data_IF_290989689032
#
_entry.id   IF_290989689032
#
_cell.length_a   1.000
_cell.length_b   1.000
_cell.length_c   1.000
_cell.angle_alpha   90.00
_cell.angle_beta   90.00
_cell.angle_gamma   90.00
#
_symmetry.space_group_name_H-M   'P 1'
#
loop_
_entity.id
_entity.type
_entity.pdbx_description
1 polymer ?
#
# COMPACT_ATOMS: atom_id res chain seq x y z
N UNK A 1 2.52 18.03 -21.05
CA UNK A 1 2.41 16.70 -19.90
C UNK A 1 2.47 17.29 -18.70
N UNK A 2 1.85 16.74 -18.17
CA UNK A 2 1.06 16.85 -16.81
C UNK A 2 1.84 15.62 -16.18
N UNK A 3 1.44 15.90 -14.96
CA UNK A 3 2.29 14.92 -13.38
C UNK A 3 0.91 14.77 -12.53
N UNK A 4 1.55 13.32 -12.19
CA UNK A 4 0.18 13.00 -11.40
C UNK A 4 0.79 12.03 -9.85
N UNK A 5 0.13 12.83 -9.35
CA UNK A 5 1.11 11.56 -7.60
C UNK A 5 0.25 10.91 -7.07
N UNK A 6 0.84 10.06 -6.00
CA UNK A 6 -0.02 9.03 -5.66
C UNK A 6 0.50 9.27 -4.37
N UNK A 7 -0.15 8.99 -3.24
CA UNK A 7 -0.07 9.46 -1.91
C UNK A 7 -0.55 8.43 -1.03
N UNK A 8 0.15 7.60 0.02
CA UNK A 8 -0.76 6.32 0.71
C UNK A 8 -1.21 6.66 1.53
N UNK A 9 -2.14 7.70 1.50
CA UNK A 9 -3.37 8.29 2.79
C UNK A 9 -3.53 10.03 2.94
N UNK A 10 -3.87 10.28 3.30
CA UNK A 10 -4.33 11.37 3.69
C UNK A 10 -3.12 12.10 4.37
N UNK A 11 -2.34 11.60 5.38
CA UNK A 11 -1.81 12.07 6.52
C UNK A 11 -0.58 12.66 5.79
N UNK A 12 0.14 12.01 4.51
CA UNK A 12 1.00 13.09 4.16
C UNK A 12 0.18 14.48 3.00
N UNK A 13 -0.71 14.09 2.87
CA UNK A 13 -1.56 15.09 1.74
C UNK A 13 -1.87 16.77 3.07
N UNK A 14 -2.53 16.41 4.01
CA UNK A 14 -2.69 17.46 5.07
C UNK A 14 -1.34 17.77 5.59
N UNK A 15 -0.23 16.96 6.26
CA UNK A 15 1.02 17.63 6.21
C UNK A 15 1.70 18.59 5.64
N UNK A 16 1.54 18.01 3.88
CA UNK A 16 2.13 18.82 3.14
C UNK A 16 1.20 19.57 1.97
N UNK A 17 0.17 19.89 2.38
CA UNK A 17 -1.03 20.81 1.84
C UNK A 17 -0.51 21.60 1.13
N UNK A 18 0.40 22.61 1.28
CA UNK A 18 0.70 23.41 0.23
C UNK A 18 1.63 23.32 -0.61
N UNK A 19 2.30 21.99 -0.41
CA UNK A 19 2.94 21.25 -1.65
C UNK A 19 1.98 20.85 -2.88
N UNK A 20 0.77 19.62 -2.56
CA UNK A 20 0.04 19.16 -3.20
C UNK A 20 -1.21 20.01 -3.62
N UNK A 21 -1.61 21.15 -2.81
CA UNK A 21 -2.68 21.52 -3.08
C UNK A 21 -3.08 22.25 -4.85
N UNK A 22 -2.14 22.30 -5.65
CA UNK A 22 -2.15 23.05 -6.86
C UNK A 22 -1.63 21.70 -7.72
N UNK A 23 -1.22 20.83 -7.21
CA UNK A 23 -0.86 19.36 -8.30
C UNK A 23 -1.92 18.28 -8.22
N UNK A 24 -2.19 17.69 -9.42
CA UNK A 24 -2.57 16.35 -9.34
C UNK A 24 -2.56 15.23 -8.84
N UNK A 25 -3.30 15.29 -7.69
CA UNK A 25 -2.58 14.46 -6.33
C UNK A 25 -3.88 13.16 -6.16
N UNK A 26 -3.63 11.85 -6.55
CA UNK A 26 -4.58 11.29 -6.06
C UNK A 26 -4.04 10.21 -4.87
N UNK A 27 -4.59 10.42 -3.26
CA UNK A 27 -5.04 9.79 -2.56
C UNK A 27 -5.03 8.27 -2.44
N UNK A 28 -4.07 7.04 -2.38
CA UNK A 28 -4.33 5.83 -2.54
C UNK A 28 -4.55 5.06 -1.75
N UNK A 29 -5.96 5.23 -0.90
CA UNK A 29 -6.52 4.95 0.08
C UNK A 29 -7.17 3.10 0.12
N UNK A 30 -6.08 2.67 0.06
CA UNK A 30 -5.92 0.67 0.42
C UNK A 30 -5.52 0.78 1.43
N UNK A 31 -5.50 -0.92 1.98
CA UNK A 31 -4.93 -1.60 2.70
C UNK A 31 -4.90 -2.90 2.57
N UNK A 32 -4.10 -2.93 1.29
CA UNK A 32 -3.76 -4.79 1.18
C UNK A 32 -3.00 -5.34 1.67
N UNK A 33 -2.16 -4.91 2.82
CA UNK A 33 -1.05 -5.90 3.66
C UNK A 33 -2.51 -6.73 5.37
N UNK A 34 -3.83 -5.88 4.76
CA UNK A 34 -4.69 -6.97 5.73
C UNK A 34 -6.01 -7.34 4.71
N UNK A 35 -6.84 -8.75 5.35
CA UNK A 35 -7.62 -9.05 4.94
C UNK A 35 -7.23 -9.74 3.40
N UNK A 36 -8.28 -10.43 3.46
CA UNK A 36 -8.56 -10.89 1.48
C UNK A 36 -7.97 -10.21 0.09
N UNK A 37 -7.61 -10.35 -1.19
CA UNK A 37 -7.58 -9.61 -2.02
C UNK A 37 -7.85 -10.28 -2.99
N UNK A 38 -8.68 -9.83 -3.62
CA UNK A 38 -9.61 -10.47 -4.59
C UNK A 38 -9.29 -10.95 -5.78
N UNK A 39 -8.99 -12.01 -6.47
CA UNK A 39 -7.80 -12.11 -7.78
C UNK A 39 -8.43 -11.15 -9.05
N UNK A 40 -9.51 -10.62 -8.98
CA UNK A 40 -10.11 -9.48 -9.82
C UNK A 40 -10.06 -7.99 -9.81
N UNK A 41 -8.91 -7.88 -8.42
CA UNK A 41 -9.31 -6.67 -7.82
C UNK A 41 -8.74 -6.02 -9.15
N UNK A 42 -9.46 -4.13 -9.75
CA UNK A 42 -8.41 -3.53 -10.45
C UNK A 42 -9.45 -4.08 -12.22
N UNK A 43 -9.74 -5.17 -11.90
CA UNK A 43 -11.17 -5.65 -13.55
C UNK A 43 -11.89 -5.01 -13.65
N UNK A 44 -12.50 -4.70 -15.01
CA UNK A 44 -13.54 -3.88 -15.57
C UNK A 44 -15.12 -4.45 -14.85
N UNK A 45 -14.91 -5.78 -14.17
CA UNK A 45 -16.57 -6.38 -13.68
C UNK A 45 -15.92 -6.48 -12.46
N UNK A 46 -14.99 -5.69 -11.78
CA UNK A 46 -14.55 -5.88 -10.17
C UNK A 46 -15.49 -5.51 -9.16
N UNK A 47 -16.96 -5.04 -9.15
CA UNK A 47 -17.88 -5.04 -8.38
C UNK A 47 -18.15 -5.60 -7.21
N UNK A 48 -17.87 -6.93 -7.28
CA UNK A 48 -18.02 -8.09 -6.36
C UNK A 48 -16.64 -8.25 -5.65
N UNK A 49 -15.43 -7.86 -6.10
CA UNK A 49 -14.17 -7.99 -5.82
C UNK A 49 -14.06 -6.33 -4.59
N UNK A 50 -14.63 -5.50 -5.07
CA UNK A 50 -14.54 -3.98 -4.20
C UNK A 50 -15.97 -4.51 -3.09
N UNK A 51 -16.73 -5.48 -2.83
CA UNK A 51 -17.53 -5.44 -2.16
C UNK A 51 -16.34 -5.84 -0.92
N UNK A 52 -15.87 -7.43 -1.47
CA UNK A 52 -15.14 -8.62 -0.44
C UNK A 52 -13.81 -7.18 0.21
N UNK A 53 -13.47 -6.26 -0.53
CA UNK A 53 -12.59 -5.82 -0.16
C UNK A 53 -13.16 -4.33 1.02
N UNK A 54 -14.15 -4.33 0.69
CA UNK A 54 -15.21 -3.16 1.89
C UNK A 54 -15.46 -3.80 2.81
N UNK A 55 -16.07 -5.14 2.74
CA UNK A 55 -16.09 -6.23 3.85
C UNK A 55 -14.93 -6.88 4.56
N UNK A 56 -13.62 -6.82 4.19
CA UNK A 56 -12.62 -7.24 4.86
C UNK A 56 -12.07 -6.28 5.72
N UNK A 57 -11.89 -5.05 4.98
CA UNK A 57 -11.72 -3.41 6.08
C UNK A 57 -12.65 -2.99 7.34
N UNK A 58 -13.97 -3.22 6.61
CA UNK A 58 -15.07 -3.18 7.80
C UNK A 58 -14.68 -4.07 9.10
N UNK A 59 -14.66 -5.32 8.69
CA UNK A 59 -14.25 -6.32 9.64
C UNK A 59 -12.44 -6.19 10.63
N UNK A 60 -11.63 -5.81 9.99
CA UNK A 60 -10.40 -5.33 10.39
C UNK A 60 -10.54 -4.13 10.95
N UNK A 61 -10.82 -3.08 10.40
CA UNK A 61 -10.99 -1.59 11.29
C UNK A 61 -12.02 -1.14 11.93
N UNK A 62 -13.41 -1.75 11.95
CA UNK A 62 -14.59 -1.24 12.03
C UNK A 62 -15.10 -0.27 11.50
N UNK A 63 -16.31 0.05 11.91
CA UNK A 63 -17.31 1.18 10.84
C UNK A 63 -17.80 0.25 9.46
N UNK A 64 -18.32 1.63 8.87
CA UNK A 64 -18.55 1.49 7.28
C UNK A 64 -17.75 2.36 6.79
N UNK A 65 -17.06 1.57 5.78
CA UNK A 65 -15.92 2.26 5.10
C UNK A 65 -16.60 2.69 2.94
N UNK A 66 -17.67 1.74 3.39
CA UNK A 66 -17.86 1.62 1.79
C UNK A 66 -18.13 2.98 0.31
N UNK A 67 -18.59 3.94 1.46
CA UNK A 67 -18.94 5.17 0.70
C UNK A 67 -17.45 6.20 0.45
N UNK A 68 -16.53 5.82 1.41
CA UNK A 68 -14.82 6.41 1.39
C UNK A 68 -14.24 5.76 0.18
N UNK A 69 -14.26 3.88 0.39
CA UNK A 69 -13.70 3.27 -0.53
C UNK A 69 -14.28 2.91 -2.00
N UNK A 70 -15.40 3.65 -2.15
CA UNK A 70 -16.24 3.73 -3.78
C UNK A 70 -15.95 4.75 -3.90
N UNK A 71 -15.39 6.09 -3.56
CA UNK A 71 -15.82 7.51 -3.49
C UNK A 71 -13.90 7.59 -4.17
N UNK A 72 -12.66 6.75 -3.69
CA UNK A 72 -10.98 6.40 -4.07
C UNK A 72 -11.54 5.58 -5.20
N UNK A 73 -11.81 4.69 -5.46
CA UNK A 73 -12.06 3.79 -6.50
C UNK A 73 -12.41 4.50 -7.39
N UNK A 74 -13.70 5.30 -7.34
CA UNK A 74 -14.03 6.54 -8.32
C UNK A 74 -12.83 7.16 -9.53
N UNK A 75 -11.98 8.01 -7.48
CA UNK A 75 -10.99 8.49 -8.42
C UNK A 75 -10.16 8.51 -9.16
N UNK A 76 -9.36 6.91 -8.76
CA UNK A 76 -8.62 6.49 -9.44
C UNK A 76 -9.08 5.90 -10.58
N UNK A 77 -10.15 4.93 -11.10
CA UNK A 77 -10.76 4.74 -11.92
C UNK A 77 -11.28 5.26 -13.17
N UNK A 78 -11.66 6.53 -12.86
CA UNK A 78 -12.21 7.53 -13.53
C UNK A 78 -11.46 8.58 -14.14
N UNK A 79 -10.36 8.71 -13.40
CA UNK A 79 -8.86 9.61 -14.14
C UNK A 79 -8.79 9.52 -14.93
N UNK A 80 -8.60 10.41 -16.06
CA UNK A 80 -8.02 10.32 -17.35
C UNK A 80 -6.46 10.55 -17.40
N UNK A 81 -5.97 9.39 -17.71
CA UNK A 81 -4.64 9.20 -17.88
C UNK A 81 -3.65 9.88 -18.89
N UNK A 82 -5.07 10.25 -20.32
CA UNK A 82 -4.01 10.38 -21.53
C UNK A 82 -2.94 11.65 -21.21
N UNK A 83 -3.39 12.76 -20.12
CA UNK A 83 -2.19 13.78 -20.66
C UNK A 83 -0.86 13.29 -20.16
N UNK A 84 -1.02 12.34 -19.02
CA UNK A 84 -0.01 12.01 -17.91
C UNK A 84 1.27 11.68 -18.73
N UNK A 85 2.43 12.28 -18.38
CA UNK A 85 3.81 12.31 -18.83
C UNK A 85 4.60 11.31 -17.66
N UNK A 86 3.90 11.55 -16.86
CA UNK A 86 4.71 10.94 -15.47
C UNK A 86 4.41 10.89 -13.97
N UNK A 87 4.38 9.92 -13.36
CA UNK A 87 3.18 9.26 -12.37
C UNK A 87 4.85 9.48 -11.02
N UNK A 88 4.19 10.22 -10.22
CA UNK A 88 5.27 9.93 -8.69
C UNK A 88 4.56 9.27 -7.79
N UNK A 89 5.30 8.08 -7.41
CA UNK A 89 4.85 7.42 -6.11
C UNK A 89 5.19 7.80 -4.66
N UNK A 90 4.49 8.26 -4.22
CA UNK A 90 5.06 8.91 -2.56
C UNK A 90 4.54 7.59 -1.42
N UNK A 91 5.33 6.73 -1.40
CA UNK A 91 5.57 5.63 -0.47
C UNK A 91 6.55 5.63 0.79
N UNK A 92 5.73 5.20 2.20
CA UNK A 92 6.79 5.06 2.94
C UNK A 92 7.72 3.63 2.93
N UNK A 93 8.10 3.37 3.57
CA UNK A 93 9.40 2.09 3.55
C UNK A 93 8.67 0.98 4.19
N UNK A 94 7.83 1.03 5.07
CA UNK A 94 7.15 0.01 5.93
C UNK A 94 6.49 -0.85 5.05
N UNK A 95 5.38 -1.90 5.66
CA UNK A 95 5.06 -2.79 4.79
C UNK A 95 3.51 -2.16 3.93
N UNK A 96 2.85 -1.72 4.99
CA UNK A 96 1.75 -1.19 4.52
C UNK A 96 1.80 -0.18 3.31
N UNK A 97 3.22 0.76 3.25
CA UNK A 97 3.08 1.56 2.02
C UNK A 97 3.56 0.62 0.86
N UNK A 98 4.56 -0.06 1.36
CA UNK A 98 5.51 -1.10 -0.07
C UNK A 98 4.36 -1.87 -0.82
N UNK A 99 3.32 -2.71 0.28
CA UNK A 99 2.52 -3.43 -0.50
C UNK A 99 1.59 -2.73 -1.30
N UNK A 100 0.49 -1.59 -0.89
CA UNK A 100 -0.07 -0.60 -1.26
C UNK A 100 1.28 0.02 -2.57
N UNK A 101 1.92 0.26 -2.60
CA UNK A 101 2.58 0.77 -3.87
C UNK A 101 2.63 -0.24 -5.08
N UNK A 102 3.18 -1.96 -4.81
CA UNK A 102 3.03 -2.80 -5.82
C UNK A 102 1.82 -2.98 -6.17
N UNK A 103 0.78 -2.72 -5.45
CA UNK A 103 -0.56 -3.14 -6.11
C UNK A 103 -0.90 -1.91 -7.06
N UNK A 104 -0.63 -0.57 -6.81
CA UNK A 104 -1.11 0.45 -7.08
C UNK A 104 0.16 0.61 -9.13
N UNK A 105 1.05 -0.08 -8.73
CA UNK A 105 1.77 -0.36 -9.97
C UNK A 105 1.11 -1.04 -10.81
N UNK A 106 0.72 -2.42 -10.30
CA UNK A 106 -0.14 -3.54 -10.75
C UNK A 106 -1.34 -2.85 -11.58
N UNK A 107 -2.11 -1.59 -10.74
CA UNK A 107 -3.16 -0.97 -11.46
C UNK A 107 -2.60 -0.75 -12.83
N UNK A 108 -1.64 0.48 -12.53
CA UNK A 108 -0.82 1.56 -13.86
C UNK A 108 -0.44 0.82 -14.80
N UNK A 109 -0.40 -0.45 -14.85
CA UNK A 109 0.32 -1.46 -15.46
C UNK A 109 -1.00 -2.06 -16.17
N UNK A 110 -1.74 -2.71 -15.76
CA UNK A 110 -2.93 -2.65 -16.04
C UNK A 110 -3.29 -2.14 -16.64
N UNK A 111 -3.71 -0.07 -16.42
CA UNK A 111 -4.13 0.63 -17.51
C UNK A 111 -3.22 1.10 -18.78
N UNK A 112 -2.61 0.84 -18.61
CA UNK A 112 -1.21 1.34 -19.87
C UNK A 112 -1.99 0.30 -20.96
N UNK A 113 -2.14 -1.22 -20.82
CA UNK A 113 -1.79 -1.67 -21.31
C UNK A 113 -3.45 -2.09 -21.98
N UNK A 114 -4.22 -1.57 -20.91
CA UNK A 114 -5.95 -1.60 -21.85
C UNK A 114 -5.96 -0.02 -22.70
N UNK A 115 -5.77 0.87 -22.81
CA UNK A 115 -5.59 2.05 -22.71
C UNK A 115 -5.05 2.87 -23.63
N UNK A 116 -3.68 1.89 -23.76
CA UNK A 116 -2.07 2.34 -24.37
C UNK A 116 -2.03 3.85 -23.76
N UNK A 117 -2.05 3.62 -22.56
CA UNK A 117 -1.07 5.35 -22.15
C UNK A 117 0.38 4.97 -22.01
N UNK A 118 0.82 6.31 -22.18
CA UNK A 118 2.77 6.45 -22.11
C UNK A 118 3.15 7.07 -20.85
N UNK A 119 3.32 6.81 -19.97
CA UNK A 119 3.96 7.60 -18.67
C UNK A 119 5.06 6.53 -18.26
N UNK A 120 5.78 7.47 -17.59
CA UNK A 120 6.78 7.13 -16.76
C UNK A 120 6.64 6.75 -15.21
N UNK A 121 7.16 6.27 -14.53
CA UNK A 121 6.99 5.91 -13.12
C UNK A 121 7.88 6.28 -11.87
N UNK A 122 7.81 7.00 -11.47
CA UNK A 122 8.81 7.71 -10.44
C UNK A 122 8.52 7.25 -9.36
N UNK A 123 9.23 6.01 -8.47
CA UNK A 123 8.76 5.82 -6.85
C UNK A 123 9.99 7.08 -6.30
N UNK A 124 9.21 7.16 -5.09
CA UNK A 124 9.96 8.57 -4.49
C UNK A 124 9.36 7.80 -2.95
N UNK A 125 10.63 7.10 -1.94
CA UNK A 125 10.78 6.89 -0.72
C UNK A 125 10.13 7.87 0.58
N UNK A 126 9.81 7.81 1.47
CA UNK A 126 9.61 8.89 2.03
C UNK A 126 10.03 8.63 3.31
N UNK A 127 9.80 9.42 4.05
CA UNK A 127 9.94 9.50 5.70
C UNK A 127 8.94 9.85 6.61
N UNK A 128 8.10 9.27 6.81
CA UNK A 128 6.53 9.19 7.99
C UNK A 128 6.89 9.92 9.13
N UNK A 129 8.04 9.36 9.36
CA UNK A 129 8.29 9.26 10.71
C UNK A 129 8.53 10.81 11.36
N UNK A 130 9.78 11.53 10.61
CA UNK A 130 9.75 12.94 10.99
C UNK A 130 9.58 14.06 10.26
N UNK A 131 8.97 14.85 10.77
CA UNK A 131 8.21 16.50 10.34
C UNK A 131 9.82 16.98 9.82
N UNK A 132 9.48 16.94 8.67
CA UNK A 132 10.71 18.05 8.02
C UNK A 132 10.32 19.47 7.44
N UNK A 133 10.83 20.04 7.39
CA UNK A 133 10.75 21.38 6.83
C UNK A 133 10.31 21.86 5.46
N UNK A 134 10.52 20.83 4.78
CA UNK A 134 9.85 20.78 3.29
C UNK A 134 9.18 19.43 2.74
N UNK A 135 8.42 18.85 1.89
CA UNK A 135 8.03 17.59 1.67
C UNK A 135 9.50 16.96 0.79
N UNK A 136 10.38 17.69 0.40
CA UNK A 136 11.57 16.97 -0.88
C UNK A 136 12.53 16.80 0.32
N UNK A 137 12.68 17.50 1.64
CA UNK A 137 13.35 16.63 2.53
C UNK A 137 13.13 15.58 2.95
N UNK A 138 11.67 15.24 2.58
CA UNK A 138 10.97 13.81 3.21
C UNK A 138 11.41 13.05 2.06
N UNK A 139 11.66 12.97 1.08
CA UNK A 139 12.29 12.38 0.21
C UNK A 139 13.67 11.22 0.43
N UNK A 140 13.89 9.95 0.80
CA UNK A 140 14.77 9.45 1.15
C UNK A 140 15.19 8.81 -0.34
N UNK A 141 14.80 7.94 -1.03
CA UNK A 141 15.09 8.02 -2.29
C UNK A 141 14.31 8.32 -3.48
N UNK A 142 14.81 8.48 -4.49
CA UNK A 142 13.76 8.75 -5.57
C UNK A 142 14.43 8.14 -6.80
N UNK A 143 13.93 7.03 -7.53
CA UNK A 143 13.99 5.92 -8.71
C UNK A 143 12.91 6.08 -9.60
N UNK A 144 13.31 6.44 -10.73
CA UNK A 144 13.04 6.25 -11.84
C UNK A 144 12.81 4.13 -12.32
N UNK A 145 11.52 4.04 -12.26
CA UNK A 145 11.68 2.29 -12.50
C UNK A 145 11.96 2.39 -14.14
N UNK A 146 12.79 1.25 -14.77
CA UNK A 146 12.91 1.13 -15.27
C UNK A 146 11.82 -0.44 -15.74
N UNK A 147 11.76 -0.73 -17.33
CA UNK A 147 10.64 -2.31 -17.38
C UNK A 147 11.01 -2.95 -16.61
N UNK A 148 11.75 -3.46 -16.34
CA UNK A 148 12.21 -4.78 -15.38
C UNK A 148 11.99 -4.50 -13.74
N UNK A 149 12.30 -3.54 -13.52
CA UNK A 149 11.84 -2.88 -11.98
C UNK A 149 9.90 -3.05 -12.08
N UNK A 150 9.27 -2.77 -13.34
CA UNK A 150 7.87 -2.48 -12.64
C UNK A 150 7.90 -4.02 -13.27
N UNK A 151 7.85 -4.69 -14.36
CA UNK A 151 7.38 -6.34 -14.29
C UNK A 151 8.32 -7.63 -12.89
N UNK A 152 8.81 -6.53 -12.00
CA UNK A 152 9.29 -7.41 -11.12
C UNK A 152 8.24 -7.24 -9.82
N UNK A 153 8.31 -6.00 -10.00
CA UNK A 153 6.80 -5.16 -8.52
C UNK A 153 5.93 -5.23 -9.25
N UNK A 154 5.35 -5.94 -10.47
CA UNK A 154 3.78 -6.25 -10.88
C UNK A 154 3.81 -7.89 -10.09
N UNK A 155 4.97 -8.93 -10.51
CA UNK A 155 4.81 -10.04 -10.00
C UNK A 155 5.24 -10.12 -8.99
N UNK A 156 5.42 -9.88 -7.99
CA UNK A 156 5.51 -9.53 -6.82
C UNK A 156 3.90 -9.18 -5.93
N UNK A 157 3.38 -8.46 -6.87
CA UNK A 157 1.46 -8.45 -6.40
C UNK A 157 0.53 -9.31 -6.84
N UNK A 158 1.29 -9.71 -8.42
CA UNK A 158 0.09 -11.21 -8.62
C UNK A 158 1.26 -12.72 -7.74
N UNK A 159 1.92 -12.37 -7.10
CA UNK A 159 2.39 -13.32 -6.03
C UNK A 159 1.59 -13.46 -4.72
N UNK A 160 1.49 -12.44 -4.54
CA UNK A 160 0.68 -11.96 -3.04
C UNK A 160 -0.83 -12.27 -3.32
N UNK A 161 -1.06 -12.17 -4.03
CA UNK A 161 -2.38 -12.28 -5.08
C UNK A 161 -3.22 -13.47 -4.89
N UNK A 162 -2.47 -14.56 -5.10
CA UNK A 162 -2.23 -15.79 -5.28
C UNK A 162 -2.01 -16.79 -4.01
N UNK A 163 -0.85 -16.12 -3.79
CA UNK A 163 -0.10 -17.17 -2.57
C UNK A 163 -0.41 -16.29 -0.93
N UNK A 164 -1.66 -15.88 -0.67
CA UNK A 164 -2.44 -15.02 0.49
C UNK A 164 -2.26 -15.69 1.75
N UNK A 165 -2.54 -16.87 1.89
CA UNK A 165 -1.89 -18.10 2.79
C UNK A 165 -0.81 -18.89 2.52
N UNK A 166 0.21 -19.11 3.53
CA UNK A 166 1.78 -18.94 3.84
C UNK A 166 2.05 -20.25 2.58
N UNK A 167 2.10 -19.64 1.04
CA UNK A 167 3.36 -20.65 0.88
C UNK A 167 4.75 -20.10 0.41
N UNK A 168 5.68 -21.07 2.02
CA UNK A 168 6.95 -20.65 1.98
C UNK A 168 7.76 -21.24 0.68
N UNK A 169 7.35 -21.65 -0.21
CA UNK A 169 8.55 -22.62 -1.05
C UNK A 169 8.57 -21.67 -1.84
N UNK A 170 7.64 -20.75 -2.58
CA UNK A 170 7.88 -19.68 -3.50
C UNK A 170 8.11 -18.73 -2.99
N UNK A 171 8.13 -17.94 -1.77
CA UNK A 171 8.55 -16.40 -1.41
C UNK A 171 10.20 -16.65 -1.10
N UNK A 172 11.21 -17.42 -1.77
CA UNK A 172 12.39 -17.34 -1.88
C UNK A 172 12.91 -17.02 -2.89
N UNK A 173 12.12 -17.48 -3.85
CA UNK A 173 12.15 -16.93 -5.61
C UNK A 173 11.91 -15.65 -5.59
N UNK A 174 10.57 -15.33 -5.31
CA UNK A 174 9.79 -14.06 -5.06
C UNK A 174 10.96 -13.08 -4.53
N UNK A 175 11.68 -13.13 -3.12
CA UNK A 175 12.54 -11.84 -2.48
C UNK A 175 13.72 -12.32 -3.24
N UNK A 176 14.41 -12.78 -4.16
CA UNK A 176 15.21 -12.86 -5.10
C UNK A 176 15.00 -12.01 -6.28
N UNK A 177 13.57 -12.12 -6.71
CA UNK A 177 13.33 -11.28 -7.89
C UNK A 177 13.55 -9.78 -7.20
N UNK A 178 12.87 -9.11 -6.08
CA UNK A 178 13.05 -8.00 -5.65
C UNK A 178 14.09 -7.60 -4.77
N UNK A 179 15.27 -8.16 -4.95
CA UNK A 179 16.28 -8.04 -4.15
C UNK A 179 16.82 -6.04 -4.45
N UNK A 180 16.36 -5.82 -5.55
CA UNK A 180 17.07 -4.51 -6.18
C UNK A 180 16.04 -3.55 -4.69
N UNK A 181 14.68 -3.82 -4.40
CA UNK A 181 13.93 -3.36 -3.69
C UNK A 181 13.74 -3.76 -2.02
N UNK A 182 14.95 -3.11 -1.21
CA UNK A 182 15.33 -4.20 0.39
C UNK A 182 14.33 -3.73 0.78
N UNK A 183 13.42 -2.55 0.73
CA UNK A 183 12.03 -2.11 1.54
C UNK A 183 10.68 -2.90 1.66
N UNK A 184 10.84 -3.42 -0.03
CA UNK A 184 9.95 -3.92 -0.35
C UNK A 184 9.84 -5.61 -0.17
N UNK A 185 11.31 -6.07 0.07
CA UNK A 185 11.92 -7.19 0.51
C UNK A 185 11.28 -7.70 2.17
N UNK A 186 11.32 -6.92 2.85
CA UNK A 186 11.32 -6.62 4.27
C UNK A 186 9.65 -6.78 4.02
N UNK A 187 9.51 -6.04 3.35
CA UNK A 187 7.75 -5.99 3.31
C UNK A 187 7.27 -7.00 3.17
N UNK A 188 7.66 -8.23 2.20
CA UNK A 188 7.12 -8.91 1.89
C UNK A 188 7.34 -10.24 2.93
N UNK A 189 8.39 -10.39 3.44
CA UNK A 189 8.49 -11.12 4.63
C UNK A 189 7.47 -10.80 5.98
N UNK A 190 7.00 -9.61 6.40
CA UNK A 190 6.44 -9.00 7.26
C UNK A 190 4.92 -9.29 7.11
N UNK A 191 4.44 -8.87 5.32
CA UNK A 191 2.83 -9.46 4.85
C UNK A 191 2.77 -10.95 5.54
N UNK A 192 3.29 -12.06 5.60
CA UNK A 192 3.43 -13.18 5.82
C UNK A 192 3.61 -13.69 7.63
N UNK A 193 4.44 -12.76 7.98
CA UNK A 193 5.30 -12.86 9.30
C UNK A 193 3.36 -12.11 10.38
N UNK A 194 2.90 -11.32 9.76
CA UNK A 194 1.82 -10.85 10.94
C UNK A 194 0.31 -12.09 10.30
N UNK A 195 0.55 -13.13 10.01
CA UNK A 195 -0.59 -13.98 9.50
C UNK A 195 0.06 -15.33 10.23
N UNK A 196 1.21 -15.37 10.89
CA UNK A 196 1.51 -16.33 11.79
C UNK A 196 1.12 -16.53 13.09
N UNK A 197 0.90 -17.43 13.63
CA UNK A 197 0.54 -17.93 15.16
C UNK A 197 1.47 -16.80 15.86
N UNK A 198 2.68 -17.39 15.44
CA UNK A 198 4.07 -16.42 16.55
C UNK A 198 3.24 -15.03 16.21
N UNK A 199 2.96 -14.53 15.09
CA UNK A 199 2.67 -12.82 15.58
C UNK A 199 1.86 -12.86 16.25
N UNK A 200 0.41 -13.34 16.19
CA UNK A 200 -0.43 -13.52 16.91
C UNK A 200 -0.16 -13.43 18.62
N UNK A 201 0.43 -14.54 19.01
CA UNK A 201 0.99 -14.86 20.04
C UNK A 201 2.03 -13.55 21.06
N UNK A 202 2.50 -13.18 20.11
CA UNK A 202 3.16 -11.50 20.50
C UNK A 202 2.25 -10.85 20.64
N UNK A 203 1.01 -10.73 19.90
CA UNK A 203 0.10 -9.33 19.96
C UNK A 203 -0.78 -9.37 21.33
N UNK A 204 -0.29 -10.70 21.89
CA UNK A 204 -1.48 -10.83 23.38
C UNK A 204 -1.20 -9.57 23.95
N UNK A 205 -2.50 -9.09 24.49
CA UNK A 205 -2.19 -8.12 26.00
C UNK A 205 -2.11 -9.23 27.19
N UNK A 206 -0.94 -7.97 27.76
CA UNK A 206 -0.05 -8.40 28.65
C UNK A 206 -1.40 -7.62 29.96
N UNK A 207 -0.44 -7.89 31.11
CA UNK A 207 -1.04 -7.09 32.14
C UNK A 207 -1.20 -5.46 32.04
N UNK A 208 -1.72 -4.82 31.02
CA UNK A 208 -2.01 -3.61 30.75
C UNK A 208 -3.32 -2.80 29.82
N UNK A 209 -3.55 -2.11 29.78
CA UNK A 209 -4.80 -0.96 29.29
C UNK A 209 -4.89 -1.41 28.01
N UNK A 210 -5.89 -1.04 27.38
CA UNK A 210 -6.09 -1.14 26.20
C UNK A 210 -5.21 0.12 25.82
N UNK A 211 -4.99 0.76 25.56
CA UNK A 211 -3.99 2.08 25.60
C UNK A 211 -3.00 1.91 25.48
N UNK A 212 -2.33 1.45 26.41
CA UNK A 212 -0.76 0.68 26.74
C UNK A 212 -0.74 -0.27 25.62
N UNK A 213 -1.41 -1.21 25.65
CA UNK A 213 -0.76 -2.02 24.45
C UNK A 213 -1.35 -1.63 23.16
N UNK A 214 -2.11 -0.94 22.27
CA UNK A 214 -2.34 -0.08 21.43
C UNK A 214 -0.64 0.73 20.97
N UNK A 215 0.26 1.33 21.87
CA UNK A 215 1.21 2.32 22.18
C UNK A 215 1.97 1.23 22.00
N UNK A 216 2.48 0.10 22.76
CA UNK A 216 3.38 -0.83 22.91
C UNK A 216 3.79 -1.27 21.09
N UNK A 217 2.20 -2.30 20.95
CA UNK A 217 2.14 -2.81 19.71
C UNK A 217 3.00 -1.92 18.14
N UNK A 218 2.33 -0.46 18.31
CA UNK A 218 2.74 0.30 17.30
C UNK A 218 4.17 1.03 17.47
N UNK A 219 4.94 1.25 18.75
CA UNK A 219 6.16 1.12 18.86
C UNK A 219 6.87 -0.21 18.21
N UNK A 220 6.92 -1.05 18.76
CA UNK A 220 7.48 -2.81 18.71
C UNK A 220 7.16 -2.90 17.18
N UNK A 221 6.33 -2.50 16.39
CA UNK A 221 6.08 -2.82 15.15
C UNK A 221 5.82 -2.11 14.02
N UNK A 222 7.04 -0.90 14.57
CA UNK A 222 6.26 0.29 13.61
C UNK A 222 7.26 -0.05 11.80
N UNK A 223 7.78 -0.58 11.53
CA UNK A 223 7.98 -1.51 10.52
C UNK A 223 6.84 -2.11 9.37
N UNK A 224 5.86 -2.23 10.41
CA UNK A 224 4.72 -2.72 9.57
C UNK A 224 3.85 -1.38 9.05
N UNK A 225 3.85 -0.41 9.56
CA UNK A 225 3.18 0.18 9.36
C UNK A 225 1.50 0.21 9.64
N UNK A 226 0.94 -1.03 10.79
CA UNK A 226 -0.37 -0.87 11.19
C UNK A 226 -0.76 -0.07 12.06
N UNK A 227 -1.72 0.10 12.04
CA UNK A 227 -2.69 0.91 12.04
C UNK A 227 -3.13 0.57 14.24
N UNK A 228 -3.25 1.74 14.82
CA UNK A 228 -4.57 1.36 16.17
C UNK A 228 -5.58 0.34 16.26
N UNK A 229 -6.11 0.86 14.97
CA UNK A 229 -7.26 0.25 14.76
C UNK A 229 -7.12 -1.46 14.39
N UNK A 230 -6.09 -1.61 13.55
CA UNK A 230 -5.66 -2.83 13.38
C UNK A 230 -5.45 -3.70 14.77
N UNK A 231 -4.33 -3.04 15.45
CA UNK A 231 -3.89 -3.85 16.69
C UNK A 231 -5.31 -4.09 17.77
N UNK A 232 -6.25 -3.04 17.81
CA UNK A 232 -7.66 -3.13 18.44
C UNK A 232 -8.62 -4.30 17.90
N UNK A 233 -8.44 -4.36 17.02
CA UNK A 233 -9.11 -5.75 16.08
C UNK A 233 -8.99 -6.98 16.49
N UNK A 234 -7.37 -7.75 16.85
CA UNK A 234 -6.70 -8.40 17.52
C UNK A 234 -7.28 -8.75 18.91
N UNK A 235 -8.46 -8.20 19.45
CA UNK A 235 -8.50 -8.22 20.58
C UNK A 235 -9.84 -8.67 21.09
N UNK A 236 -10.37 -8.37 19.94
CA UNK A 236 -11.96 -9.12 19.38
C UNK A 236 -12.05 -10.75 19.66
#
# INVERSE_FOLDING_TARGET
MAILNFLPGSMIYNQYQDYFIERNTIIFNESFCTGRIPLDIFRDSAKDAYKIRIEEINKTYGGDCSKDYYDFISSLCGFDYSDISQINLYFGTDMFCQINMIALIYYLEMIKAKKNYRFDICMNLIDEETKYSSFEESIKEKRYLTKKDIDDLVMAFIYLIHNQETDKDNLSNMLERVDSFPYLKRALVNYYYIRTEEFKKRCLMKDETKQEYVVRMLKENCDLGLTNLFYLSLLK
#
